data_IF_381740795131
#
_entry.id   IF_381740795131
#
_cell.length_a   1.000
_cell.length_b   1.000
_cell.length_c   1.000
_cell.angle_alpha   90.00
_cell.angle_beta   90.00
_cell.angle_gamma   90.00
#
_symmetry.space_group_name_H-M   'P 1'
#
loop_
_entity.id
_entity.type
_entity.pdbx_description
1 polymer ?
#
# COMPACT_ATOMS: atom_id res chain seq x y z
N UNK A 1 -33.49 26.24 -32.38
CA UNK A 1 -34.34 24.71 -32.69
C UNK A 1 -33.09 23.36 -32.62
N UNK A 2 -33.59 22.66 -31.93
CA UNK A 2 -32.55 21.65 -31.09
C UNK A 2 -31.53 20.64 -32.01
N UNK A 3 -30.41 20.33 -31.45
CA UNK A 3 -29.76 18.72 -31.66
C UNK A 3 -28.19 19.07 -31.18
N UNK A 4 -28.42 19.14 -29.84
CA UNK A 4 -27.53 17.75 -29.37
C UNK A 4 -25.81 17.54 -29.14
N UNK A 5 -25.67 17.42 -27.56
CA UNK A 5 -23.95 16.81 -27.41
C UNK A 5 -23.89 15.40 -27.88
N UNK A 6 -22.68 15.28 -28.49
CA UNK A 6 -22.33 13.87 -28.29
C UNK A 6 -20.68 13.89 -27.97
N UNK A 7 -20.16 13.46 -26.73
CA UNK A 7 -19.36 13.82 -25.75
C UNK A 7 -18.22 12.39 -26.65
N UNK A 8 -16.99 12.92 -26.91
CA UNK A 8 -16.06 11.80 -27.60
C UNK A 8 -14.49 12.30 -25.93
N UNK A 9 -15.38 10.87 -25.28
CA UNK A 9 -14.51 10.04 -24.30
C UNK A 9 -13.45 9.30 -24.48
N UNK A 10 -12.33 9.72 -24.68
CA UNK A 10 -11.10 9.25 -25.73
C UNK A 10 -10.07 8.48 -24.40
N UNK A 11 -10.56 7.17 -24.24
CA UNK A 11 -9.51 6.43 -23.79
C UNK A 11 -7.61 6.87 -23.52
N UNK A 12 -7.87 7.01 -22.53
CA UNK A 12 -6.26 7.07 -21.91
C UNK A 12 -5.59 5.64 -22.72
N UNK A 13 -4.64 6.23 -23.33
CA UNK A 13 -3.42 5.53 -24.36
C UNK A 13 -2.79 4.47 -23.32
N UNK A 14 -2.78 3.19 -23.62
CA UNK A 14 -1.75 2.25 -23.23
C UNK A 14 -0.40 3.01 -23.95
N UNK A 15 0.68 3.37 -22.94
CA UNK A 15 1.65 3.56 -23.08
C UNK A 15 2.45 2.05 -23.00
N UNK A 16 2.74 1.91 -23.79
CA UNK A 16 3.74 0.34 -24.12
C UNK A 16 4.84 1.57 -24.40
N UNK A 17 5.77 1.51 -22.89
CA UNK A 17 7.08 1.64 -23.39
C UNK A 17 7.99 0.78 -23.74
N UNK A 18 7.85 0.37 -25.29
CA UNK A 18 9.08 -0.06 -25.70
C UNK A 18 10.09 0.26 -25.30
N UNK A 19 10.73 -0.22 -23.74
CA UNK A 19 12.03 -1.04 -23.75
C UNK A 19 12.23 -2.29 -24.17
N UNK A 20 13.55 -2.25 -24.92
CA UNK A 20 13.96 -3.39 -25.76
C UNK A 20 14.99 -3.55 -24.95
N UNK A 21 14.01 -4.38 -23.78
CA UNK A 21 14.81 -5.49 -22.65
C UNK A 21 14.56 -6.27 -23.53
N UNK A 22 15.49 -6.89 -24.18
CA UNK A 22 16.08 -8.32 -24.85
C UNK A 22 15.60 -8.93 -23.74
N UNK A 23 14.17 -9.32 -23.25
CA UNK A 23 14.52 -10.67 -21.94
C UNK A 23 15.13 -11.76 -22.69
N UNK A 24 16.05 -12.11 -21.99
CA UNK A 24 16.85 -13.81 -22.35
C UNK A 24 15.62 -14.64 -22.68
N UNK A 25 15.51 -15.01 -24.30
CA UNK A 25 14.57 -15.85 -24.72
C UNK A 25 14.81 -17.27 -24.32
N UNK A 26 14.10 -17.44 -22.68
CA UNK A 26 13.89 -18.48 -21.95
C UNK A 26 12.49 -19.13 -22.31
N UNK A 27 12.36 -19.25 -23.49
CA UNK A 27 10.97 -19.93 -24.11
C UNK A 27 10.54 -20.99 -24.59
N UNK A 28 10.97 -22.14 -23.65
CA UNK A 28 10.59 -23.27 -23.64
C UNK A 28 9.65 -24.12 -23.12
N UNK A 29 9.04 -23.09 -21.91
CA UNK A 29 8.37 -23.70 -21.15
C UNK A 29 6.72 -22.96 -21.48
N UNK A 30 5.89 -23.47 -21.23
CA UNK A 30 4.52 -22.33 -21.27
C UNK A 30 4.39 -21.91 -20.29
N UNK A 31 3.17 -20.40 -20.10
CA UNK A 31 3.30 -20.22 -18.96
C UNK A 31 2.26 -20.70 -17.98
N UNK A 32 2.80 -20.28 -16.55
CA UNK A 32 1.63 -20.44 -15.46
C UNK A 32 0.26 -20.43 -15.72
N UNK A 33 -0.71 -21.59 -15.85
CA UNK A 33 -2.26 -20.60 -16.37
C UNK A 33 -2.44 -20.78 -14.88
N UNK A 34 -3.91 -19.94 -14.65
CA UNK A 34 -4.39 -19.76 -13.44
C UNK A 34 -4.98 -21.06 -12.79
N UNK A 35 -6.07 -22.45 -13.52
CA UNK A 35 -5.99 -23.44 -13.03
C UNK A 35 -4.94 -24.08 -12.23
N UNK A 36 -3.68 -24.37 -13.11
CA UNK A 36 -2.19 -25.12 -12.48
C UNK A 36 -1.95 -24.06 -10.93
N UNK A 37 -1.90 -22.81 -10.91
CA UNK A 37 -1.79 -22.12 -9.76
C UNK A 37 -2.64 -22.07 -8.58
N UNK A 38 -3.80 -22.15 -8.87
CA UNK A 38 -4.74 -22.67 -7.95
C UNK A 38 -4.56 -23.88 -7.39
N UNK A 39 -4.80 -24.97 -8.04
CA UNK A 39 -4.00 -26.45 -7.83
C UNK A 39 -3.13 -26.28 -7.02
N UNK A 40 -2.04 -25.62 -7.32
CA UNK A 40 -1.21 -25.91 -6.47
C UNK A 40 -0.67 -24.99 -5.74
N UNK A 41 -1.90 -24.24 -5.15
CA UNK A 41 -1.65 -23.07 -4.53
C UNK A 41 -0.83 -21.94 -4.21
N UNK A 42 -0.62 -21.72 -5.27
CA UNK A 42 0.28 -20.60 -5.95
C UNK A 42 -0.17 -19.41 -6.00
N UNK A 43 -1.96 -19.49 -6.10
CA UNK A 43 -2.51 -18.08 -6.46
C UNK A 43 -3.62 -18.58 -5.70
N UNK A 44 -4.33 -17.84 -4.66
CA UNK A 44 -5.68 -18.02 -4.09
C UNK A 44 -6.15 -16.65 -4.37
N UNK A 45 -7.59 -16.55 -4.48
CA UNK A 45 -8.97 -15.38 -4.29
C UNK A 45 -8.78 -15.01 -3.06
N UNK A 46 -8.59 -13.85 -3.27
CA UNK A 46 -9.08 -13.06 -1.91
C UNK A 46 -10.70 -12.24 -1.96
N UNK A 47 -11.18 -12.83 -1.65
CA UNK A 47 -13.03 -11.82 -1.53
C UNK A 47 -13.03 -10.70 -0.31
N UNK A 48 -12.54 -10.59 0.57
CA UNK A 48 -12.60 -9.99 2.07
C UNK A 48 -12.12 -8.98 1.28
N UNK A 49 -12.18 -8.24 0.33
CA UNK A 49 -11.89 -6.65 -0.46
C UNK A 49 -13.24 -6.41 -1.35
N UNK A 50 -14.12 -7.52 -1.06
CA UNK A 50 -15.20 -6.88 -1.98
C UNK A 50 -16.25 -5.45 -1.31
N UNK A 51 -15.60 -4.39 -1.80
CA UNK A 51 -16.37 -3.69 -0.87
C UNK A 51 -17.30 -2.53 -2.33
N UNK A 52 -18.31 -2.70 -1.51
CA UNK A 52 -19.34 -2.48 -2.66
C UNK A 52 -19.55 -0.86 -2.90
N UNK A 53 -19.43 -0.17 -2.17
CA UNK A 53 -19.46 1.48 -2.09
C UNK A 53 -18.38 1.86 -3.29
N UNK A 54 -17.49 1.05 -2.85
CA UNK A 54 -15.89 2.28 -4.45
C UNK A 54 -15.74 1.66 -5.53
N UNK A 55 -16.64 1.19 -5.96
CA UNK A 55 -16.66 -0.26 -7.14
C UNK A 55 -16.68 0.34 -8.36
N UNK A 56 -17.12 2.06 -8.38
CA UNK A 56 -16.98 3.03 -9.02
C UNK A 56 -16.60 4.14 -8.85
N UNK A 57 -15.85 4.12 -8.16
CA UNK A 57 -15.54 5.60 -7.44
C UNK A 57 -13.94 6.05 -7.46
N UNK A 58 -14.18 7.26 -7.69
CA UNK A 58 -12.41 7.73 -8.03
C UNK A 58 -11.30 7.24 -7.40
N UNK A 59 -11.48 7.03 -6.07
CA UNK A 59 -10.51 6.56 -5.08
C UNK A 59 -10.42 4.68 -4.88
N UNK A 60 -10.69 4.33 -5.63
CA UNK A 60 -11.23 2.67 -5.72
C UNK A 60 -9.69 2.08 -5.24
N UNK A 61 -8.75 2.17 -6.25
CA UNK A 61 -7.65 1.80 -6.49
C UNK A 61 -6.62 1.79 -5.30
N UNK A 62 -7.00 3.04 -5.09
CA UNK A 62 -5.89 3.55 -3.39
C UNK A 62 -6.64 3.43 -2.28
N UNK A 63 -7.75 2.97 -2.29
CA UNK A 63 -8.41 2.68 -1.21
C UNK A 63 -8.00 1.13 -0.74
N UNK A 64 -8.35 0.40 -1.92
CA UNK A 64 -8.07 -1.17 -2.03
C UNK A 64 -6.68 -1.44 -1.33
N UNK A 65 -5.44 -0.40 -2.07
CA UNK A 65 -4.11 -0.71 -2.11
C UNK A 65 -3.90 -0.33 -0.55
N UNK A 66 -4.34 0.41 -0.25
CA UNK A 66 -4.41 1.32 1.37
C UNK A 66 -5.04 -0.25 2.28
N UNK A 67 -6.19 -0.69 1.90
CA UNK A 67 -6.54 -2.12 2.38
C UNK A 67 -5.92 -3.03 2.80
N UNK A 68 -5.21 -3.07 1.43
CA UNK A 68 -4.23 -4.46 0.97
C UNK A 68 -3.06 -4.48 2.31
N UNK A 69 -2.39 -3.29 2.40
CA UNK A 69 -1.88 -2.74 3.42
C UNK A 69 -1.94 -2.99 4.90
N UNK A 70 -3.26 -3.16 5.25
CA UNK A 70 -3.49 -2.76 6.69
C UNK A 70 -3.88 -1.30 7.44
N UNK A 71 -3.17 -0.81 6.25
CA UNK A 71 -3.69 1.19 6.69
C UNK A 71 -5.22 1.34 6.33
N UNK A 72 -5.44 1.18 5.76
CA UNK A 72 -6.97 2.06 6.11
C UNK A 72 -8.03 0.55 5.88
N UNK A 73 -9.19 0.46 6.90
CA UNK A 73 -10.21 -0.24 7.79
C UNK A 73 -11.07 -0.07 6.91
N UNK A 74 -12.09 -0.62 6.63
CA UNK A 74 -13.55 -0.81 6.34
C UNK A 74 -14.13 -0.65 7.46
N UNK A 75 -15.76 0.06 7.15
CA UNK A 75 -16.36 0.39 8.27
C UNK A 75 -17.07 -0.88 8.15
N UNK A 76 -17.28 -1.96 7.53
CA UNK A 76 -18.08 -3.34 7.58
C UNK A 76 -16.83 -3.83 6.70
N UNK A 77 -17.01 -5.35 6.40
CA UNK A 77 -16.99 -6.35 5.45
C UNK A 77 -17.01 -5.77 3.68
N UNK A 78 -17.89 -4.69 3.70
CA UNK A 78 -18.45 -4.28 2.15
C UNK A 78 -18.44 -2.99 1.87
N UNK A 79 -18.23 -2.10 2.85
CA UNK A 79 -18.25 -0.96 2.73
C UNK A 79 -17.09 -0.05 3.37
N UNK A 80 -16.86 1.08 2.90
CA UNK A 80 -15.53 1.49 3.19
C UNK A 80 -15.81 3.16 3.51
N UNK A 81 -17.05 3.77 3.37
CA UNK A 81 -17.53 5.06 2.94
C UNK A 81 -16.74 6.16 2.55
N UNK A 82 -16.69 6.12 1.38
CA UNK A 82 -15.54 7.32 0.56
C UNK A 82 -16.19 8.76 0.58
N UNK A 83 -17.28 8.59 1.01
CA UNK A 83 -17.44 10.39 0.86
C UNK A 83 -17.89 10.63 2.58
N UNK A 84 -17.43 10.33 3.18
CA UNK A 84 -17.82 10.16 4.73
C UNK A 84 -16.56 11.18 5.57
N UNK A 85 -16.91 11.85 5.91
CA UNK A 85 -15.97 13.23 6.95
C UNK A 85 -15.03 11.83 7.59
N UNK A 86 -13.52 11.99 7.42
CA UNK A 86 -12.64 11.37 8.26
C UNK A 86 -12.55 12.14 9.76
N UNK A 87 -12.42 11.36 10.65
CA UNK A 87 -11.96 11.99 11.94
C UNK A 87 -10.35 12.53 12.38
N UNK A 88 -10.10 13.25 13.29
CA UNK A 88 -8.68 13.32 13.34
C UNK A 88 -7.81 11.36 14.09
N UNK A 89 -8.25 11.14 14.57
CA UNK A 89 -7.93 9.89 15.08
C UNK A 89 -7.64 8.99 13.98
N UNK A 90 -8.80 8.86 13.09
CA UNK A 90 -8.76 7.58 12.01
C UNK A 90 -7.58 8.07 10.83
N UNK A 91 -7.96 9.49 10.40
CA UNK A 91 -6.34 10.58 9.81
C UNK A 91 -5.18 9.46 10.30
N UNK A 92 -4.87 10.00 12.09
CA UNK A 92 -3.30 9.90 12.33
C UNK A 92 -3.16 8.46 12.53
N UNK A 93 -3.92 7.40 12.70
CA UNK A 93 -4.04 5.87 12.80
C UNK A 93 -3.53 5.59 11.14
N UNK A 94 -4.29 6.31 10.35
CA UNK A 94 -3.80 5.90 8.73
C UNK A 94 -2.59 5.78 8.18
N UNK A 95 -2.15 7.64 8.71
CA UNK A 95 -0.90 8.11 8.72
C UNK A 95 0.35 7.25 9.23
N UNK A 96 0.27 6.95 10.42
CA UNK A 96 1.52 6.16 11.34
C UNK A 96 1.44 4.69 11.11
N UNK A 97 0.38 3.98 10.22
CA UNK A 97 0.60 3.25 9.84
C UNK A 97 1.06 2.85 8.21
N UNK A 98 0.81 4.12 7.63
CA UNK A 98 1.22 4.02 6.35
C UNK A 98 3.14 4.39 6.51
N UNK A 99 3.40 5.45 7.64
CA UNK A 99 4.92 5.22 7.41
C UNK A 99 5.63 4.13 8.27
N UNK A 100 5.00 3.56 9.05
CA UNK A 100 5.45 2.51 9.53
C UNK A 100 6.17 3.31 11.26
N UNK A 101 5.64 4.03 11.56
CA UNK A 101 6.15 4.33 13.15
C UNK A 101 5.91 3.00 14.19
N UNK A 102 6.55 2.97 14.72
CA UNK A 102 6.34 1.97 16.37
C UNK A 102 5.17 2.03 17.09
N UNK A 103 4.65 1.21 17.76
CA UNK A 103 3.42 1.59 18.73
C UNK A 103 3.61 0.60 19.58
N UNK A 104 4.49 0.48 20.28
CA UNK A 104 4.59 -0.52 21.33
C UNK A 104 4.37 -0.22 22.12
N UNK A 105 4.64 1.48 22.73
CA UNK A 105 4.42 1.63 24.04
C UNK A 105 3.18 2.43 24.49
N UNK A 106 2.21 1.33 24.56
CA UNK A 106 0.71 1.31 25.29
C UNK A 106 0.01 2.32 26.34
N UNK A 107 1.56 2.63 27.04
CA UNK A 107 1.37 2.95 27.88
C UNK A 107 1.98 4.50 28.64
N UNK A 108 2.89 5.00 27.61
CA UNK A 108 2.86 6.29 27.38
C UNK A 108 2.10 7.34 27.64
N UNK A 109 2.26 8.41 28.15
CA UNK A 109 0.96 9.57 28.54
C UNK A 109 1.26 10.40 27.18
N UNK A 110 -0.43 10.25 26.83
CA UNK A 110 -1.24 10.63 25.48
C UNK A 110 -1.78 12.22 25.86
N UNK A 111 -3.21 12.56 24.77
CA UNK A 111 -4.08 13.67 25.15
C UNK A 111 -4.83 12.85 25.94
N UNK A 112 -5.78 13.71 27.48
CA UNK A 112 -6.68 13.30 28.32
C UNK A 112 -8.12 12.50 27.87
N UNK A 113 -8.22 13.04 26.58
CA UNK A 113 -9.58 12.40 25.82
C UNK A 113 -8.85 11.01 24.97
N UNK A 114 -7.94 10.80 24.96
CA UNK A 114 -7.22 9.62 24.45
C UNK A 114 -6.92 8.60 25.71
N UNK A 115 -7.48 7.79 26.31
CA UNK A 115 -7.20 7.08 27.34
C UNK A 115 -6.30 6.13 26.67
N UNK A 116 -5.33 5.41 27.62
CA UNK A 116 -5.05 3.94 27.68
C UNK A 116 -6.08 3.04 26.53
N UNK A 117 -7.42 3.03 26.75
CA UNK A 117 -8.17 2.03 26.73
C UNK A 117 -9.02 2.80 25.39
N UNK A 118 -8.50 3.52 24.62
CA UNK A 118 -8.69 4.64 23.46
C UNK A 118 -8.45 3.45 22.23
N UNK A 119 -9.27 2.80 21.31
CA UNK A 119 -8.86 2.17 20.44
C UNK A 119 -7.24 3.01 19.21
N UNK A 120 -7.13 4.15 19.18
CA UNK A 120 -6.34 5.10 18.77
C UNK A 120 -5.76 5.47 19.50
N UNK A 121 -5.13 4.78 21.05
CA UNK A 121 -4.33 5.66 21.78
C UNK A 121 -2.96 5.04 21.28
N UNK A 122 -2.71 4.14 20.93
CA UNK A 122 -0.86 3.77 20.91
C UNK A 122 -0.77 4.87 18.89
N UNK A 123 -1.89 4.83 18.41
CA UNK A 123 -1.45 5.93 16.82
C UNK A 123 -1.37 7.24 17.57
N UNK A 124 -2.25 7.93 17.90
CA UNK A 124 -2.19 9.06 18.65
C UNK A 124 -0.94 9.42 19.33
N UNK A 125 -0.38 8.52 20.02
CA UNK A 125 0.70 8.77 21.38
C UNK A 125 1.70 8.47 20.55
N UNK A 126 2.16 8.02 19.54
CA UNK A 126 3.06 7.66 18.51
C UNK A 126 3.65 8.86 17.38
N UNK A 127 2.42 9.59 17.00
CA UNK A 127 2.24 10.65 16.32
C UNK A 127 2.76 11.66 17.26
N UNK A 128 2.31 11.78 18.16
CA UNK A 128 2.30 12.79 19.11
C UNK A 128 3.89 13.05 19.50
N UNK A 129 4.23 11.88 20.05
CA UNK A 129 5.88 11.66 20.72
C UNK A 129 6.66 12.12 19.00
N UNK A 130 6.80 11.61 17.92
CA UNK A 130 6.82 11.80 16.61
C UNK A 130 6.92 12.96 15.71
N UNK A 131 6.62 13.86 17.01
CA UNK A 131 6.09 15.36 16.64
C UNK A 131 5.35 15.90 15.11
N UNK A 132 3.91 14.53 15.06
CA UNK A 132 3.14 14.70 14.01
C UNK A 132 1.74 15.72 14.17
N UNK A 133 1.73 15.80 15.66
CA UNK A 133 0.64 16.19 16.11
C UNK A 133 0.64 17.97 17.06
N UNK A 134 1.80 18.58 16.24
CA UNK A 134 2.31 19.83 16.48
C UNK A 134 1.40 20.92 16.85
N UNK A 135 -0.04 21.06 15.58
CA UNK A 135 -0.68 21.42 15.71
C UNK A 135 -2.04 21.09 16.60
N UNK A 136 -1.79 20.37 17.61
CA UNK A 136 -2.86 19.94 18.58
C UNK A 136 -2.04 20.23 20.36
N UNK A 137 -1.66 21.23 20.62
CA UNK A 137 -0.53 21.44 21.91
C UNK A 137 -1.59 21.80 23.06
N UNK A 138 -3.12 20.96 22.54
CA UNK A 138 -3.66 21.57 23.84
C UNK A 138 -3.54 19.97 24.86
N UNK A 139 -4.51 20.44 25.89
CA UNK A 139 -4.43 19.11 26.75
C UNK A 139 -5.52 18.29 25.91
N UNK A 140 -6.30 18.04 25.08
CA UNK A 140 -7.40 17.53 24.55
C UNK A 140 -7.03 17.09 22.90
N UNK A 141 -6.96 16.08 22.65
CA UNK A 141 -6.87 16.12 20.93
C UNK A 141 -8.36 16.24 20.19
N UNK A 142 -9.09 15.51 20.93
CA UNK A 142 -11.21 15.34 20.56
C UNK A 142 -10.71 14.45 19.24
N UNK A 143 -10.80 13.22 19.17
CA UNK A 143 -10.38 12.18 18.79
C UNK A 143 -11.58 12.10 17.61
N UNK A 144 -13.05 12.43 17.93
CA UNK A 144 -13.86 12.35 17.05
C UNK A 144 -14.37 13.53 16.17
N UNK A 145 -13.36 14.48 16.41
CA UNK A 145 -13.95 15.52 15.60
C UNK A 145 -13.63 15.46 13.95
N UNK A 146 -14.09 15.59 13.05
CA UNK A 146 -13.64 15.60 11.92
C UNK A 146 -12.36 16.89 11.23
N UNK A 147 -11.32 15.96 10.69
CA UNK A 147 -10.21 16.68 10.20
C UNK A 147 -10.27 17.62 9.26
N UNK A 148 -10.13 19.00 9.92
CA UNK A 148 -10.31 20.31 8.44
C UNK A 148 -9.26 20.08 7.61
N UNK A 149 -9.10 20.15 6.37
CA UNK A 149 -7.95 20.05 5.45
C UNK A 149 -6.93 20.71 5.89
N UNK A 150 -6.57 21.88 6.32
CA UNK A 150 -5.63 22.65 6.92
C UNK A 150 -4.67 21.27 8.24
N UNK A 151 -5.64 20.96 9.07
CA UNK A 151 -4.99 19.99 10.18
C UNK A 151 -4.07 18.60 9.05
N UNK A 152 -4.97 18.21 7.85
CA UNK A 152 -4.33 17.29 7.58
C UNK A 152 -3.10 17.58 6.84
N UNK A 153 -3.02 18.86 6.20
CA UNK A 153 -1.75 19.25 5.39
C UNK A 153 -0.85 19.57 6.36
N UNK A 154 -0.77 20.12 7.54
CA UNK A 154 0.22 20.42 8.80
C UNK A 154 0.54 19.03 9.21
N UNK A 155 -0.30 18.09 9.69
CA UNK A 155 0.75 16.76 9.96
C UNK A 155 1.30 16.01 8.60
N UNK A 156 0.21 16.11 7.40
CA UNK A 156 1.35 15.38 6.70
C UNK A 156 2.63 16.02 6.28
N UNK A 157 2.55 17.60 6.33
CA UNK A 157 3.86 17.98 5.87
C UNK A 157 4.98 17.65 7.11
N UNK A 158 4.96 17.61 8.32
CA UNK A 158 5.31 16.98 9.12
C UNK A 158 6.00 15.24 8.75
N UNK A 159 5.29 14.47 8.49
CA UNK A 159 5.49 13.13 7.72
C UNK A 159 6.60 13.42 6.93
N UNK A 160 6.43 14.21 6.06
CA UNK A 160 7.64 14.30 4.28
C UNK A 160 8.31 15.34 4.41
N UNK A 161 8.67 15.97 5.43
CA UNK A 161 9.73 17.16 6.03
C UNK A 161 11.13 16.61 4.90
N UNK A 162 11.20 15.80 5.51
CA UNK A 162 12.58 15.12 4.11
C UNK A 162 12.27 15.11 2.47
N UNK A 163 10.79 14.90 2.41
CA UNK A 163 10.69 14.37 0.92
C UNK A 163 11.46 15.14 -0.14
N UNK A 164 12.04 14.93 -1.13
CA UNK A 164 12.74 15.22 -2.18
C UNK A 164 11.90 16.45 -3.05
N UNK A 165 11.61 17.81 -2.35
CA UNK A 165 10.64 18.46 -3.35
C UNK A 165 11.04 19.03 -4.55
N UNK A 166 10.40 18.77 -5.97
CA UNK A 166 10.55 18.97 -7.50
C UNK A 166 9.50 19.41 -7.77
N UNK A 167 8.19 20.15 -7.49
CA UNK A 167 7.45 20.67 -7.61
C UNK A 167 7.24 22.24 -8.01
N UNK A 168 6.06 22.66 -8.13
CA UNK A 168 5.92 24.49 -8.39
C UNK A 168 5.31 24.91 -7.19
N UNK A 169 5.50 25.56 -6.81
CA UNK A 169 4.99 26.38 -5.07
C UNK A 169 3.44 26.87 -5.93
N UNK A 170 2.58 26.49 -5.27
CA UNK A 170 1.19 26.64 -5.82
C UNK A 170 0.88 27.71 -4.95
N UNK A 171 -0.23 28.95 -5.28
CA UNK A 171 -0.69 29.77 -4.74
C UNK A 171 -2.44 29.60 -4.45
N UNK A 172 -2.88 29.83 -3.25
CA UNK A 172 -4.75 29.54 -3.40
C UNK A 172 -4.95 30.93 -3.01
N UNK A 173 -6.10 31.50 -2.93
CA UNK A 173 -6.73 32.52 -3.10
C UNK A 173 -7.68 32.83 -2.11
N UNK A 174 -7.27 31.35 -0.99
CA UNK A 174 -8.00 32.00 0.69
C UNK A 174 -6.45 31.51 1.47
N UNK A 175 -5.07 31.78 0.87
CA UNK A 175 -4.20 31.50 1.67
C UNK A 175 -3.02 32.45 1.46
N UNK A 176 -3.07 33.94 2.45
CA UNK A 176 -2.66 34.91 2.72
C UNK A 176 -1.49 34.57 2.61
N UNK A 177 -0.18 35.12 2.18
CA UNK A 177 1.09 35.23 2.38
C UNK A 177 1.67 35.24 4.39
N UNK A 178 0.76 35.85 5.21
CA UNK A 178 0.93 35.64 6.80
C UNK A 178 -0.16 34.61 7.51
N UNK A 179 -1.01 33.75 6.23
CA UNK A 179 -1.59 32.73 6.80
C UNK A 179 -0.81 31.04 7.65
N UNK A 180 -1.35 31.41 8.98
CA UNK A 180 -0.01 30.44 10.06
C UNK A 180 0.16 28.97 9.25
N UNK A 181 -0.15 28.69 9.01
CA UNK A 181 0.01 27.23 7.98
C UNK A 181 0.59 26.97 6.89
N UNK A 182 0.77 28.12 6.49
CA UNK A 182 1.23 28.88 4.87
C UNK A 182 2.55 27.38 4.43
N UNK A 183 3.37 27.77 5.03
CA UNK A 183 4.68 26.87 5.12
C UNK A 183 4.15 24.87 4.91
N UNK A 184 3.32 24.64 5.98
CA UNK A 184 2.95 23.43 5.44
C UNK A 184 2.42 22.96 4.35
N UNK A 185 1.05 24.06 4.07
CA UNK A 185 0.45 24.01 2.75
C UNK A 185 1.22 24.07 1.94
N UNK A 186 2.22 25.28 1.50
CA UNK A 186 3.30 25.07 0.49
C UNK A 186 3.77 23.38 0.70
N UNK A 187 4.51 23.25 1.55
CA UNK A 187 5.59 21.71 1.30
C UNK A 187 4.41 20.80 0.90
N UNK A 188 3.12 20.20 1.47
CA UNK A 188 2.09 19.67 0.25
C UNK A 188 1.92 19.60 -0.53
N UNK A 189 2.00 20.53 -1.10
CA UNK A 189 1.35 21.07 -2.38
C UNK A 189 2.21 20.91 -3.41
N UNK A 190 3.94 21.55 -3.49
CA UNK A 190 4.72 21.68 -3.49
C UNK A 190 4.83 19.78 -3.72
N UNK A 191 4.95 19.16 -3.00
CA UNK A 191 5.10 17.99 -3.40
C UNK A 191 3.75 17.25 -4.22
N UNK A 192 3.22 17.71 -4.52
CA UNK A 192 1.68 17.28 -5.16
C UNK A 192 0.83 16.48 -4.41
N UNK A 193 1.08 16.28 -3.35
CA UNK A 193 -0.02 15.32 -2.19
C UNK A 193 -1.47 16.32 -1.99
N UNK A 194 -1.32 17.03 -2.23
CA UNK A 194 -2.63 18.02 -1.99
C UNK A 194 -2.51 19.12 -3.17
N UNK A 195 -3.59 18.67 -3.89
CA UNK A 195 -3.63 19.78 -5.03
C UNK A 195 -4.94 21.02 -5.00
N UNK A 196 -5.37 21.50 -4.03
CA UNK A 196 -6.20 21.93 -3.82
C UNK A 196 -7.62 21.94 -4.30
N UNK A 197 -8.53 23.21 -4.55
CA UNK A 197 -9.79 22.97 -4.96
C UNK A 197 -9.94 23.06 -6.20
N UNK A 198 -11.03 22.50 -7.23
CA UNK A 198 -11.22 23.32 -8.80
C UNK A 198 -11.41 24.84 -8.94
N UNK A 199 -11.50 25.80 -7.80
CA UNK A 199 -11.82 27.28 -7.34
C UNK A 199 -11.09 28.14 -7.32
N UNK A 200 -9.68 27.02 -7.45
CA UNK A 200 -8.69 28.04 -7.42
C UNK A 200 -7.89 28.21 -5.91
N UNK A 201 -9.20 27.77 -4.70
CA UNK A 201 -8.94 27.68 -3.08
C UNK A 201 -8.25 26.73 -2.93
N UNK A 202 -7.34 26.53 -1.40
CA UNK A 202 -6.94 25.13 -0.38
C UNK A 202 -8.15 24.79 0.29
N UNK A 203 -9.31 25.88 0.91
CA UNK A 203 -10.14 25.46 1.47
C UNK A 203 -9.59 24.90 2.89
N UNK A 204 -9.00 25.81 3.95
CA UNK A 204 -8.51 25.31 5.09
C UNK A 204 -9.50 24.68 5.93
N UNK A 205 -10.52 25.42 6.29
CA UNK A 205 -11.48 24.89 6.86
C UNK A 205 -12.34 23.79 7.11
N UNK A 206 -12.53 23.51 5.11
CA UNK A 206 -13.01 22.35 5.22
C UNK A 206 -13.03 20.92 5.62
N UNK A 207 -13.73 20.44 5.52
CA UNK A 207 -13.86 19.12 6.19
C UNK A 207 -13.07 18.22 5.17
N UNK A 208 -12.00 17.06 5.20
CA UNK A 208 -11.79 15.62 4.42
C UNK A 208 -12.66 14.60 4.89
N UNK A 209 -12.70 14.40 3.43
CA UNK A 209 -13.44 12.69 3.15
C UNK A 209 -12.63 12.15 3.19
N UNK A 210 -13.41 10.24 3.55
CA UNK A 210 -12.05 9.25 3.97
C UNK A 210 -11.18 9.24 2.74
N UNK A 211 -12.02 9.56 1.25
CA UNK A 211 -11.52 9.20 0.09
C UNK A 211 -10.18 10.00 -0.14
N UNK A 212 -10.59 11.61 0.00
CA UNK A 212 -9.22 12.58 -0.06
C UNK A 212 -8.23 12.31 1.08
N UNK A 213 -8.45 11.57 2.40
CA UNK A 213 -7.80 11.49 2.95
C UNK A 213 -6.60 10.06 2.74
N UNK A 214 -7.66 9.08 1.91
CA UNK A 214 -6.88 8.08 1.04
C UNK A 214 -5.63 8.15 0.20
N UNK A 215 -6.30 8.83 -0.63
CA UNK A 215 -5.68 9.87 -1.39
C UNK A 215 -4.15 10.60 -1.37
N UNK A 216 -4.77 10.92 -0.23
CA UNK A 216 -2.86 11.93 0.65
C UNK A 216 -1.98 10.85 0.98
N UNK A 217 -2.46 10.06 1.70
CA UNK A 217 -1.37 8.63 2.37
C UNK A 217 -1.27 7.96 1.00
N UNK A 218 -1.94 7.69 0.12
CA UNK A 218 -1.43 6.84 -1.00
C UNK A 218 -0.19 8.14 -1.63
N UNK A 219 -0.22 9.17 -1.80
CA UNK A 219 1.05 10.10 -2.45
C UNK A 219 1.77 10.21 -1.25
N UNK A 220 2.00 10.50 0.33
CA UNK A 220 2.59 10.56 0.52
C UNK A 220 3.25 8.98 0.37
N UNK A 221 3.18 8.10 0.74
CA UNK A 221 3.73 6.56 0.21
C UNK A 221 4.38 6.43 -1.04
N UNK A 222 4.77 7.57 -1.88
CA UNK A 222 5.25 7.49 -3.39
C UNK A 222 5.69 8.84 -3.23
N UNK A 223 6.48 9.95 -2.28
CA UNK A 223 7.23 10.45 -1.81
C UNK A 223 8.79 10.03 -2.22
N UNK A 224 9.30 10.40 -3.02
CA UNK A 224 10.57 10.39 -2.55
C UNK A 224 11.42 11.17 -1.79
N UNK A 225 12.42 10.29 -1.20
CA UNK A 225 13.24 10.45 -0.11
C UNK A 225 14.60 9.97 -0.44
N UNK A 226 15.35 10.79 -1.65
CA UNK A 226 16.95 9.89 -1.92
C UNK A 226 17.57 8.95 -0.95
N UNK A 227 17.80 9.33 0.07
CA UNK A 227 18.67 9.30 1.75
C UNK A 227 17.99 8.25 1.99
N UNK A 228 16.91 7.94 1.78
CA UNK A 228 15.85 6.74 2.84
C UNK A 228 15.67 5.28 2.17
N UNK A 229 15.88 5.63 0.55
CA UNK A 229 15.45 4.45 0.12
C UNK A 229 16.38 3.21 -0.36
N UNK A 230 15.57 2.54 -0.16
CA UNK A 230 16.64 1.20 0.28
C UNK A 230 17.24 0.74 -1.23
N UNK A 231 18.49 0.02 -1.34
CA UNK A 231 18.96 -0.09 -2.61
C UNK A 231 18.34 -1.40 -3.47
N UNK A 232 19.08 -1.43 -4.58
CA UNK A 232 17.39 -2.51 -5.90
C UNK A 232 17.98 -4.10 -5.18
N UNK A 233 19.81 -4.35 -5.20
CA UNK A 233 19.71 -5.63 -4.39
C UNK A 233 19.17 -6.04 -3.72
N UNK A 234 19.11 -5.26 -2.35
CA UNK A 234 18.58 -5.64 -1.42
C UNK A 234 16.75 -6.02 -1.26
N UNK A 235 16.23 -4.92 -2.27
CA UNK A 235 14.67 -5.34 -2.96
C UNK A 235 14.59 -6.47 -3.28
N UNK A 236 15.16 -6.59 -4.41
CA UNK A 236 14.70 -7.88 -5.01
C UNK A 236 15.64 -9.04 -4.84
N UNK A 237 16.39 -9.06 -3.70
CA UNK A 237 17.05 -10.29 -2.84
C UNK A 237 15.72 -10.54 -1.91
N UNK A 238 14.86 -9.43 -1.44
CA UNK A 238 14.01 -9.58 -0.59
C UNK A 238 12.80 -10.21 -0.71
N UNK A 239 12.41 -10.25 -2.27
CA UNK A 239 11.33 -10.57 -3.13
C UNK A 239 12.15 -11.93 -3.68
N UNK A 240 13.47 -12.47 -3.66
CA UNK A 240 13.45 -13.67 -4.09
C UNK A 240 13.36 -14.75 -3.09
N UNK A 241 13.98 -13.97 -1.91
CA UNK A 241 13.58 -14.64 -0.35
C UNK A 241 12.20 -15.32 -0.11
N UNK A 242 11.34 -13.52 -0.47
CA UNK A 242 10.32 -14.40 -0.02
C UNK A 242 9.44 -15.49 -1.03
N UNK A 243 9.71 -15.57 -2.45
CA UNK A 243 9.01 -16.35 -3.02
C UNK A 243 9.77 -18.00 -3.12
N UNK A 244 10.93 -18.02 -2.74
CA UNK A 244 11.68 -18.93 -2.62
C UNK A 244 11.00 -19.61 -0.92
N UNK A 245 10.64 -19.22 0.14
CA UNK A 245 10.30 -18.92 0.91
C UNK A 245 8.96 -19.69 1.03
N UNK A 246 7.64 -19.49 0.05
CA UNK A 246 6.47 -19.58 -0.22
C UNK A 246 6.91 -21.06 -1.59
N UNK A 247 7.71 -21.38 -2.06
CA UNK A 247 7.42 -22.39 -3.01
C UNK A 247 8.46 -23.66 -1.84
N UNK A 248 9.27 -23.70 -1.06
CA UNK A 248 9.62 -24.37 0.19
C UNK A 248 8.43 -24.45 0.58
N UNK A 249 7.59 -23.97 1.34
CA UNK A 249 6.31 -24.61 2.13
C UNK A 249 5.63 -24.84 1.44
N UNK A 250 5.48 -25.27 0.31
CA UNK A 250 4.66 -25.95 -0.95
C UNK A 250 5.01 -26.92 -1.70
N UNK A 251 6.51 -27.22 -1.03
CA UNK A 251 7.45 -28.29 -1.62
C UNK A 251 7.72 -29.07 -0.59
N UNK A 252 8.11 -28.68 0.40
CA UNK A 252 9.32 -29.55 1.84
C UNK A 252 8.57 -29.68 2.91
N UNK A 253 7.11 -29.68 3.00
CA UNK A 253 6.33 -30.24 4.20
C UNK A 253 6.36 -29.37 5.19
N UNK A 254 7.07 -27.94 5.08
CA UNK A 254 6.51 -26.63 6.01
C UNK A 254 5.29 -26.41 5.83
N UNK A 255 4.38 -27.00 6.34
CA UNK A 255 2.89 -26.83 6.27
C UNK A 255 2.61 -25.52 7.28
N UNK A 256 3.46 -24.71 8.14
CA UNK A 256 3.46 -23.58 8.88
C UNK A 256 3.25 -22.55 7.85
N UNK A 257 3.89 -22.06 6.76
CA UNK A 257 4.34 -20.75 5.68
C UNK A 257 5.04 -19.98 6.90
N UNK A 258 5.32 -20.29 8.41
CA UNK A 258 5.72 -19.29 8.92
C UNK A 258 6.93 -17.97 8.45
N UNK A 259 7.72 -18.48 7.36
CA UNK A 259 8.73 -17.68 6.66
C UNK A 259 8.10 -16.74 5.97
N UNK A 260 6.89 -17.04 4.83
CA UNK A 260 5.97 -15.98 4.14
C UNK A 260 4.69 -15.06 5.07
N UNK A 261 4.42 -15.75 6.02
CA UNK A 261 3.61 -15.23 6.71
C UNK A 261 4.45 -14.29 7.30
N UNK A 262 5.57 -14.61 8.15
CA UNK A 262 6.33 -13.23 8.79
C UNK A 262 6.87 -12.14 7.93
N UNK A 263 7.38 -12.52 6.65
CA UNK A 263 7.93 -11.79 5.39
C UNK A 263 6.89 -11.05 4.75
N UNK A 264 5.44 -11.37 5.42
CA UNK A 264 4.42 -10.52 4.36
C UNK A 264 3.68 -9.73 5.28
N UNK A 265 2.93 -8.59 4.91
CA UNK A 265 1.67 -7.95 5.70
C UNK A 265 0.18 -7.98 4.81
N UNK A 266 -1.15 -7.41 5.90
CA UNK A 266 -2.16 -7.55 5.06
C UNK A 266 -2.74 -8.20 4.64
N UNK A 267 -2.97 -8.30 3.33
CA UNK A 267 -3.99 -9.21 2.78
C UNK A 267 -2.89 -9.97 2.40
N UNK A 268 -1.45 -10.42 1.60
CA UNK A 268 -0.77 -11.31 1.40
C UNK A 268 -0.13 -12.01 2.97
N UNK A 269 -0.29 -11.71 3.90
CA UNK A 269 -0.10 -12.61 5.38
C UNK A 269 -1.34 -13.56 5.39
N UNK A 270 -2.55 -12.60 5.47
CA UNK A 270 -3.82 -13.48 5.39
C UNK A 270 -3.94 -14.63 4.42
N UNK A 271 -3.22 -14.59 3.20
CA UNK A 271 -3.64 -15.33 2.18
C UNK A 271 -2.03 -16.61 2.40
N UNK A 272 -1.14 -16.00 2.43
CA UNK A 272 -0.29 -17.01 3.42
C UNK A 272 -0.66 -17.61 4.52
N UNK A 273 -1.66 -17.75 5.67
CA UNK A 273 -1.97 -18.05 6.54
C UNK A 273 -3.33 -19.10 5.88
N UNK A 274 -3.96 -18.67 4.92
CA UNK A 274 -5.52 -19.61 4.40
C UNK A 274 -4.47 -20.35 3.66
N UNK A 275 -3.24 -20.20 2.65
CA UNK A 275 -2.13 -21.42 2.29
C UNK A 275 -2.14 -22.54 3.22
N UNK A 276 -1.24 -22.33 4.62
CA UNK A 276 -1.07 -23.00 5.57
C UNK A 276 -2.43 -23.83 6.10
N UNK A 277 -3.37 -23.52 6.46
CA UNK A 277 -4.73 -24.18 6.80
C UNK A 277 -4.91 -25.07 5.75
N UNK A 278 -5.05 -24.63 3.89
CA UNK A 278 -5.37 -25.45 3.21
C UNK A 278 -4.63 -27.02 2.94
N UNK A 279 -2.85 -26.33 2.90
CA UNK A 279 -2.21 -27.44 3.08
C UNK A 279 -2.35 -28.91 4.11
N UNK A 280 -3.05 -28.32 5.28
CA UNK A 280 -3.07 -29.04 6.55
C UNK A 280 -4.14 -30.00 6.04
N UNK A 281 -5.01 -29.56 5.48
CA UNK A 281 -6.35 -30.42 5.13
C UNK A 281 -6.06 -31.25 3.88
N UNK A 282 -5.25 -30.51 2.82
CA UNK A 282 -4.47 -31.47 1.81
C UNK A 282 -3.77 -32.89 1.98
N UNK A 283 -2.84 -32.31 2.27
CA UNK A 283 -1.76 -33.12 2.80
C UNK A 283 -1.39 -33.81 4.13
N UNK A 284 -2.92 -34.14 4.68
CA UNK A 284 -2.33 -34.62 5.67
C UNK A 284 -1.65 -35.64 6.28
N UNK A 285 -0.52 -36.24 5.15
CA UNK A 285 0.08 -37.62 5.35
C UNK A 285 1.42 -37.23 4.28
N UNK A 286 1.61 -35.78 4.07
CA UNK A 286 2.86 -34.93 3.62
C UNK A 286 3.70 -35.65 2.07
N UNK A 287 3.05 -35.88 1.36
CA UNK A 287 3.25 -35.97 -0.18
C UNK A 287 2.65 -35.14 -0.82
N UNK A 288 3.89 -34.53 -0.70
CA UNK A 288 3.64 -33.16 -1.96
C UNK A 288 5.01 -33.66 -3.20
N UNK A 289 4.50 -32.89 -4.63
CA UNK A 289 5.79 -33.12 -5.36
C UNK A 289 6.46 -31.87 -5.21
N UNK A 290 8.02 -31.80 -5.46
CA UNK A 290 8.69 -31.23 -5.34
C UNK A 290 8.64 -29.81 -6.11
N UNK A 291 8.77 -28.69 -6.04
CA UNK A 291 8.71 -28.08 -6.97
C UNK A 291 9.54 -26.50 -6.52
N UNK A 292 10.81 -25.76 -7.67
CA UNK A 292 11.38 -25.14 -6.95
C UNK A 292 11.75 -24.25 -8.39
N UNK A 293 12.22 -23.26 -8.16
CA UNK A 293 12.31 -21.91 -8.91
C UNK A 293 13.80 -21.90 -9.75
N UNK A 294 14.00 -21.66 -11.39
CA UNK A 294 15.36 -21.81 -12.01
C UNK A 294 14.87 -21.08 -13.07
N UNK A 295 15.95 -20.38 -13.29
CA UNK A 295 16.17 -19.16 -14.60
C UNK A 295 15.65 -18.02 -13.47
N UNK A 296 15.85 -17.02 -12.50
CA UNK A 296 15.83 -16.44 -11.81
C UNK A 296 15.99 -15.38 -11.97
N UNK A 297 14.85 -14.52 -12.35
CA UNK A 297 15.49 -12.64 -12.80
C UNK A 297 14.13 -11.96 -11.71
N UNK A 298 15.10 -11.04 -10.72
CA UNK A 298 14.41 -10.04 -9.86
C UNK A 298 14.67 -8.64 -9.98
N UNK A 299 13.32 -7.87 -10.85
CA UNK A 299 13.96 -6.38 -10.95
C UNK A 299 12.64 -5.21 -10.43
N UNK A 300 13.96 -4.45 -9.87
CA UNK A 300 12.90 -3.35 -9.16
C UNK A 300 12.33 -2.44 -9.96
N UNK A 301 11.13 -2.18 -10.53
CA UNK A 301 10.31 -1.26 -11.33
C UNK A 301 10.16 0.23 -10.91
N UNK A 302 10.03 -0.02 -9.25
CA UNK A 302 9.80 1.33 -8.78
C UNK A 302 10.20 1.47 -7.16
N UNK A 303 10.34 2.52 -6.53
CA UNK A 303 10.75 2.37 -5.27
C UNK A 303 10.22 4.05 -4.40
N UNK A 304 10.21 3.95 -3.80
CA UNK A 304 10.31 5.22 -2.70
C UNK A 304 11.24 4.50 -1.16
N UNK A 305 10.67 5.92 -0.06
CA UNK A 305 10.96 5.38 0.90
C UNK A 305 10.09 4.36 1.74
N UNK A 306 8.90 3.85 1.12
CA UNK A 306 7.69 3.30 1.90
C UNK A 306 7.38 2.21 1.22
N UNK A 307 7.40 2.40 -0.10
CA UNK A 307 7.12 1.47 -1.37
C UNK A 307 7.91 0.73 -2.20
N UNK A 308 8.31 -0.52 -2.65
CA UNK A 308 8.77 -0.74 -3.56
C UNK A 308 7.97 -2.07 -4.58
N UNK A 309 8.23 -1.64 -5.80
CA UNK A 309 7.20 -2.47 -6.77
C UNK A 309 8.60 -3.68 -7.46
N UNK A 310 8.57 -4.67 -7.69
CA UNK A 310 9.80 -6.03 -7.91
C UNK A 310 8.94 -6.75 -9.05
N UNK A 311 9.12 -7.10 -10.12
CA UNK A 311 8.68 -7.42 -11.33
C UNK A 311 9.52 -9.13 -11.13
N UNK A 312 9.04 -10.06 -10.64
CA UNK A 312 9.76 -11.19 -11.04
C UNK A 312 9.25 -12.12 -12.21
N UNK A 313 10.42 -13.00 -12.87
CA UNK A 313 10.40 -14.05 -13.56
C UNK A 313 11.17 -15.03 -13.38
N UNK A 314 10.73 -16.00 -14.12
CA UNK A 314 11.74 -17.47 -13.00
C UNK A 314 10.81 -18.56 -14.10
N UNK A 315 11.60 -19.57 -14.53
CA UNK A 315 10.77 -21.13 -14.41
C UNK A 315 10.20 -21.86 -13.28
N UNK A 316 9.18 -22.30 -13.24
CA UNK A 316 8.86 -23.16 -11.71
C UNK A 316 9.03 -24.84 -12.68
N UNK A 317 10.07 -25.09 -12.36
CA UNK A 317 10.23 -26.54 -12.25
C UNK A 317 9.71 -28.12 -11.47
N UNK A 318 9.29 -28.95 -11.40
CA UNK A 318 8.53 -29.54 -10.78
C UNK A 318 8.94 -31.23 -11.12
N UNK A 319 8.82 -32.17 -10.00
CA UNK A 319 9.91 -32.92 -9.96
C UNK A 319 9.34 -34.31 -10.94
N UNK A 320 8.51 -34.23 -11.79
CA UNK A 320 8.02 -34.67 -12.62
C UNK A 320 8.35 -34.18 -14.48
N UNK A 321 9.32 -33.14 -14.13
CA UNK A 321 9.93 -32.94 -15.51
C UNK A 321 9.11 -31.53 -16.03
N UNK A 322 8.06 -31.51 -15.55
CA UNK A 322 6.98 -29.97 -15.91
C UNK A 322 7.46 -28.66 -15.23
N UNK A 323 7.73 -28.00 -16.41
CA UNK A 323 7.95 -26.79 -16.77
C UNK A 323 6.99 -25.56 -16.49
N UNK A 324 7.28 -24.47 -15.90
CA UNK A 324 5.86 -23.49 -16.47
C UNK A 324 6.99 -22.06 -15.83
N UNK A 325 6.50 -21.15 -17.15
CA UNK A 325 7.20 -19.46 -17.18
C UNK A 325 6.17 -18.75 -15.60
N UNK A 326 6.73 -18.49 -15.24
CA UNK A 326 6.01 -17.12 -14.08
C UNK A 326 6.69 -16.29 -14.12
N UNK A 327 5.60 -15.11 -14.70
CA UNK A 327 6.16 -13.39 -14.30
C UNK A 327 4.80 -13.18 -12.87
N UNK A 328 5.60 -12.61 -12.20
CA UNK A 328 5.01 -11.99 -11.05
C UNK A 328 5.39 -10.18 -10.86
N UNK A 329 4.38 -9.80 -10.64
CA UNK A 329 4.24 -8.51 -9.69
C UNK A 329 4.62 -8.21 -8.51
N UNK A 330 5.76 -8.15 -7.09
CA UNK A 330 5.59 -8.43 -5.85
C UNK A 330 5.55 -7.07 -5.38
N UNK A 331 4.61 -6.52 -4.84
CA UNK A 331 4.72 -5.64 -3.54
C UNK A 331 5.14 -4.81 -2.75
N UNK A 332 5.85 -4.54 -2.24
CA UNK A 332 6.42 -4.37 -1.00
C UNK A 332 6.43 -2.75 -0.08
N UNK A 333 6.31 -3.08 1.14
CA UNK A 333 5.80 -1.85 1.82
C UNK A 333 6.77 -2.25 3.04
N UNK A 334 7.84 -0.95 3.34
CA UNK A 334 8.29 -0.44 4.33
C UNK A 334 7.34 -0.75 5.41
N UNK A 335 8.01 -1.45 6.68
CA UNK A 335 7.03 -0.93 8.19
C UNK A 335 7.85 -0.32 9.30
N UNK A 336 8.95 0.33 9.19
CA UNK A 336 9.81 1.08 9.99
C UNK A 336 10.51 0.21 10.37
N UNK A 337 10.52 -0.77 10.61
CA UNK A 337 11.81 -2.15 11.21
C UNK A 337 12.52 -2.51 9.94
N UNK A 338 11.54 -3.30 8.99
CA UNK A 338 11.77 -4.34 7.96
C UNK A 338 11.07 -4.45 6.33
N UNK A 339 11.02 -4.30 5.61
CA UNK A 339 10.48 -4.62 4.30
C UNK A 339 9.71 -6.07 4.48
N UNK A 340 8.26 -5.79 3.60
CA UNK A 340 7.35 -6.98 3.76
C UNK A 340 6.53 -6.99 2.72
N UNK A 341 6.39 -7.69 2.05
CA UNK A 341 4.89 -8.12 0.88
C UNK A 341 3.58 -7.51 1.52
N UNK A 342 2.94 -7.06 1.04
CA UNK A 342 1.72 -6.68 1.11
C UNK A 342 1.08 -7.06 -0.34
N UNK A 343 1.59 -7.42 -1.74
CA UNK A 343 0.72 -8.28 -2.42
C UNK A 343 1.59 -8.83 -3.20
N UNK A 344 1.23 -10.26 -3.92
CA UNK A 344 2.39 -10.48 -5.02
C UNK A 344 1.04 -11.21 -5.71
N UNK A 345 0.70 -11.25 -7.04
CA UNK A 345 0.28 -11.43 -7.95
C UNK A 345 0.78 -12.07 -9.13
N UNK A 346 0.87 -12.98 -9.57
CA UNK A 346 1.35 -13.70 -10.91
C UNK A 346 0.33 -13.70 -12.14
N UNK A 347 1.21 -13.05 -12.82
CA UNK A 347 0.21 -13.22 -14.46
C UNK A 347 0.16 -14.38 -15.32
N UNK A 348 -1.15 -14.50 -15.28
CA UNK A 348 -1.39 -15.95 -16.09
C UNK A 348 -1.54 -15.86 -17.76
N UNK A 349 -1.18 -16.71 -17.93
CA UNK A 349 -0.73 -17.05 -20.08
C UNK A 349 -2.39 -16.85 -20.05
N UNK A 350 -2.68 -16.73 -21.55
CA UNK A 350 -4.35 -16.09 -21.81
C UNK A 350 -4.79 -17.75 -22.80
#
# INVERSE_FOLDING_TARGET
MKKRAIGYFLFFLLIVFASNVCLPVFADAPFLDKQTAEKELLFLEDNSYNFKDIAKHWAKDEMLKLSYMDIMKGYSSTSMLPEKAISREEFVAMLVRAIGIPTDDEFAESYSDVTDKHWSHKYVTAAKENGLLTIFSGYYFYPYREITREEMAVITAKAVQNADVNGEKLSFSDIPQYYRHKESIDLVTELGIIKGLPDGRFGPKGKATRAQAAAVIGRVLRTREASGEAEDDYLAGFAADYEKGVLKALSEGDFGFDSPIHLSVGKESRLNAKRSEQLKIQYPRGLMSGKHMVNENFKVLSKSKYLAEVEAYYELAFENGDRYSVSKSISLKNIGDRWAVYDSIPEFGA
#
